data_IF_773001658101
#
_entry.id   IF_773001658101
#
_cell.length_a   1.000
_cell.length_b   1.000
_cell.length_c   1.000
_cell.angle_alpha   90.00
_cell.angle_beta   90.00
_cell.angle_gamma   90.00
#
_symmetry.space_group_name_H-M   'P 1'
#
loop_
_entity.id
_entity.type
_entity.pdbx_description
1 polymer ?
#
# COMPACT_ATOMS: atom_id res chain seq x y z
N UNK A 1 -3.23 -23.85 48.90
CA UNK A 1 -1.91 -23.06 49.21
C UNK A 1 -1.88 -21.77 47.83
N UNK A 2 -2.68 -21.02 47.98
CA UNK A 2 -2.59 -19.52 47.86
C UNK A 2 -1.63 -18.61 47.33
N UNK A 3 -0.60 -18.59 46.59
CA UNK A 3 0.53 -18.17 45.83
C UNK A 3 0.05 -16.45 45.77
N UNK A 4 -0.29 -15.72 47.51
CA UNK A 4 -0.93 -14.31 47.83
C UNK A 4 0.76 -13.71 46.45
N UNK A 5 0.11 -13.44 45.57
CA UNK A 5 0.98 -12.38 45.30
C UNK A 5 1.37 -10.93 45.82
N UNK A 6 3.11 -10.85 45.87
CA UNK A 6 3.20 -9.51 46.93
C UNK A 6 2.23 -8.66 46.84
N UNK A 7 1.75 -7.06 47.95
CA UNK A 7 1.17 -6.42 47.90
C UNK A 7 2.49 -5.40 46.81
N UNK A 8 3.48 -5.08 46.67
CA UNK A 8 4.69 -3.91 46.61
C UNK A 8 5.09 -4.71 44.94
N UNK A 9 4.09 -5.92 44.57
CA UNK A 9 4.73 -6.55 43.24
C UNK A 9 4.36 -5.18 42.52
N UNK A 10 5.29 -4.90 41.51
CA UNK A 10 4.80 -3.77 39.79
C UNK A 10 4.96 -4.29 38.71
N UNK A 11 5.70 -5.44 38.59
CA UNK A 11 5.84 -6.44 37.31
C UNK A 11 5.30 -7.72 37.69
N UNK A 12 4.54 -8.01 36.52
CA UNK A 12 4.00 -9.44 36.20
C UNK A 12 5.21 -10.31 35.62
N UNK A 13 5.56 -11.63 36.00
CA UNK A 13 6.01 -12.58 35.42
C UNK A 13 5.68 -12.75 33.64
N UNK A 14 6.53 -12.31 32.79
CA UNK A 14 6.05 -12.44 31.59
C UNK A 14 5.86 -14.15 31.04
N UNK A 15 4.80 -14.68 30.95
CA UNK A 15 4.27 -15.97 30.34
C UNK A 15 2.92 -16.10 29.62
N UNK A 16 2.76 -16.79 28.63
CA UNK A 16 1.51 -17.18 27.61
C UNK A 16 1.54 -15.68 26.51
N UNK A 17 0.29 -14.82 26.51
CA UNK A 17 -0.41 -14.09 26.38
C UNK A 17 0.78 -12.70 26.36
N UNK A 18 1.25 -12.45 27.51
CA UNK A 18 1.88 -10.99 27.74
C UNK A 18 3.01 -11.02 27.24
N UNK A 19 3.69 -12.56 27.35
CA UNK A 19 4.98 -13.00 26.69
C UNK A 19 4.78 -12.67 25.03
N UNK A 20 3.89 -13.26 24.86
CA UNK A 20 3.56 -13.24 23.07
C UNK A 20 3.43 -11.31 22.85
N UNK A 21 2.60 -10.74 23.14
CA UNK A 21 2.41 -9.17 23.04
C UNK A 21 3.92 -8.77 23.03
N UNK A 22 4.87 -8.90 24.16
CA UNK A 22 6.18 -8.46 23.78
C UNK A 22 7.23 -9.14 23.21
N UNK A 23 7.21 -9.74 22.26
CA UNK A 23 8.10 -10.72 21.25
C UNK A 23 6.95 -10.39 20.32
N UNK A 24 5.87 -10.58 19.98
CA UNK A 24 5.29 -10.63 18.79
C UNK A 24 5.02 -8.92 18.19
N UNK A 25 4.54 -8.00 19.08
CA UNK A 25 4.30 -6.45 18.70
C UNK A 25 5.39 -5.94 18.16
N UNK A 26 6.77 -5.77 19.11
CA UNK A 26 8.26 -5.34 18.38
C UNK A 26 8.93 -6.05 17.24
N UNK A 27 8.49 -6.68 16.85
CA UNK A 27 9.15 -7.75 15.69
C UNK A 27 8.43 -7.49 14.73
N UNK A 28 6.96 -6.86 14.60
CA UNK A 28 6.06 -6.97 14.03
C UNK A 28 6.46 -5.19 13.28
N UNK A 29 6.19 -4.87 14.70
CA UNK A 29 6.90 -2.83 14.16
C UNK A 29 8.24 -2.94 13.44
N UNK A 30 8.97 -3.12 13.75
CA UNK A 30 10.71 -3.47 13.07
C UNK A 30 10.07 -4.22 11.44
N UNK A 31 9.40 -4.92 11.34
CA UNK A 31 8.87 -5.34 9.55
C UNK A 31 8.13 -4.10 9.20
N UNK A 32 7.01 -3.55 10.06
CA UNK A 32 6.57 -2.48 9.45
C UNK A 32 7.22 -1.45 9.15
N UNK A 33 8.00 -0.90 9.87
CA UNK A 33 9.37 0.30 10.01
C UNK A 33 10.30 0.06 8.63
N UNK A 34 10.51 -0.89 8.41
CA UNK A 34 11.17 -1.22 7.23
C UNK A 34 10.73 -1.30 5.76
N UNK A 35 9.50 -1.97 6.27
CA UNK A 35 8.23 -1.48 5.05
C UNK A 35 7.90 -0.07 4.27
N UNK A 36 7.97 0.55 5.67
CA UNK A 36 7.37 1.94 5.33
C UNK A 36 8.59 2.86 4.48
N UNK A 37 9.55 2.75 5.75
CA UNK A 37 11.12 3.18 4.80
C UNK A 37 11.69 2.66 3.48
N UNK A 38 10.86 1.24 3.14
CA UNK A 38 11.28 0.97 1.74
C UNK A 38 10.42 1.51 0.68
N UNK A 39 9.04 1.71 1.16
CA UNK A 39 8.36 2.61 0.52
C UNK A 39 8.43 4.19 0.31
N UNK A 40 8.99 4.60 1.34
CA UNK A 40 9.11 5.97 1.42
C UNK A 40 10.52 6.20 0.70
N UNK A 41 11.96 5.39 0.31
CA UNK A 41 12.47 5.43 0.06
C UNK A 41 12.16 5.56 -1.86
N UNK A 42 11.66 4.05 -2.15
CA UNK A 42 11.34 4.59 -3.70
C UNK A 42 10.74 5.63 -3.79
N UNK A 43 9.83 5.90 -3.55
CA UNK A 43 8.68 7.33 -3.78
C UNK A 43 9.15 8.67 -3.68
N UNK A 44 10.14 8.40 -3.07
CA UNK A 44 11.34 10.09 -2.91
C UNK A 44 12.43 9.52 -3.99
N UNK A 45 12.58 8.65 -4.58
CA UNK A 45 13.51 8.83 -5.64
C UNK A 45 13.03 8.32 -7.21
N UNK A 46 11.87 8.16 -6.67
CA UNK A 46 10.63 8.68 -7.66
C UNK A 46 10.03 9.54 -8.03
N UNK A 47 10.04 10.68 -7.19
CA UNK A 47 9.39 11.75 -6.58
C UNK A 47 7.71 11.84 -6.98
N UNK A 48 7.18 10.63 -6.32
CA UNK A 48 5.62 10.48 -6.21
C UNK A 48 5.37 10.12 -4.79
N UNK A 49 5.89 10.93 -4.21
CA UNK A 49 5.66 11.03 -2.79
C UNK A 49 4.11 12.04 -2.44
N UNK A 50 3.40 11.57 -2.11
CA UNK A 50 1.81 12.02 -2.11
C UNK A 50 1.44 11.53 -0.46
N UNK A 51 0.03 12.35 -0.41
CA UNK A 51 -0.52 12.05 0.99
C UNK A 51 -0.81 10.96 1.75
N UNK A 52 -0.91 10.33 0.57
CA UNK A 52 -1.06 8.56 0.86
C UNK A 52 0.16 8.15 1.93
N UNK A 53 1.27 8.82 1.53
CA UNK A 53 2.44 8.31 2.09
C UNK A 53 2.90 9.07 3.52
N UNK A 54 2.43 9.89 4.01
CA UNK A 54 2.05 11.26 4.99
C UNK A 54 1.18 10.60 6.29
N UNK A 55 0.44 10.11 5.44
CA UNK A 55 -1.33 9.47 6.66
C UNK A 55 -0.41 8.06 7.05
N UNK A 56 0.75 7.54 6.28
CA UNK A 56 0.70 5.94 6.73
C UNK A 56 2.14 6.40 7.70
N UNK A 57 2.56 7.51 7.20
CA UNK A 57 4.14 7.43 8.06
C UNK A 57 3.38 8.19 9.54
N UNK A 58 2.32 8.77 9.56
CA UNK A 58 1.46 9.57 10.72
C UNK A 58 0.80 8.20 11.74
N UNK A 59 0.47 7.12 10.37
CA UNK A 59 0.20 6.60 11.63
C UNK A 59 0.97 5.05 12.12
N UNK A 60 2.40 5.24 11.67
CA UNK A 60 3.10 4.63 11.81
C UNK A 60 3.49 4.74 13.00
N UNK A 61 3.79 5.93 13.14
CA UNK A 61 4.26 6.87 14.55
C UNK A 61 3.15 6.57 15.66
N UNK A 62 1.54 6.77 15.49
CA UNK A 62 1.04 6.12 16.48
C UNK A 62 1.13 4.47 16.48
N UNK A 63 1.27 3.86 15.32
CA UNK A 63 1.72 2.61 15.89
C UNK A 63 3.53 2.11 16.51
N UNK A 64 3.42 2.76 16.47
CA UNK A 64 4.97 3.17 17.55
C UNK A 64 4.49 3.04 18.84
N UNK A 65 3.66 3.88 18.89
CA UNK A 65 3.56 4.69 20.52
C UNK A 65 2.24 3.09 21.04
N UNK A 66 1.40 2.95 20.20
CA UNK A 66 0.97 2.00 20.57
C UNK A 66 1.79 0.30 21.21
N UNK A 67 2.57 -0.06 20.52
CA UNK A 67 3.00 -0.95 20.82
C UNK A 67 4.09 -0.85 22.24
N UNK A 68 4.79 0.53 22.50
CA UNK A 68 5.65 1.06 23.44
C UNK A 68 4.09 1.09 24.79
N UNK A 69 2.84 1.04 24.68
CA UNK A 69 2.27 1.04 25.39
C UNK A 69 1.48 -0.25 25.94
N UNK A 70 1.65 -1.22 24.42
CA UNK A 70 1.35 -2.01 24.55
C UNK A 70 2.35 -3.18 25.33
N UNK A 71 3.46 -3.38 25.51
CA UNK A 71 4.62 -3.63 26.13
C UNK A 71 4.25 -3.36 27.49
N UNK A 72 3.67 -2.06 28.00
CA UNK A 72 4.25 -1.73 29.62
C UNK A 72 2.77 -2.18 29.89
N UNK A 73 1.41 -2.35 29.08
CA UNK A 73 0.57 -2.47 29.75
C UNK A 73 0.62 -4.01 29.91
N UNK A 74 1.17 -5.10 29.24
CA UNK A 74 1.81 -6.59 29.07
C UNK A 74 2.43 -6.55 30.99
N UNK A 75 3.39 -6.06 30.96
CA UNK A 75 4.65 -5.72 31.99
C UNK A 75 4.23 -5.78 33.37
N UNK A 76 2.61 -4.96 33.37
CA UNK A 76 1.91 -4.59 34.44
C UNK A 76 0.80 -5.39 35.18
N UNK A 77 0.05 -5.91 33.98
CA UNK A 77 -0.67 -7.11 34.09
C UNK A 77 -1.48 -7.44 32.72
N UNK A 78 -1.77 -7.31 32.00
CA UNK A 78 -2.47 -7.21 30.65
C UNK A 78 -1.84 -8.24 29.93
N UNK A 79 -2.76 -9.36 29.95
CA UNK A 79 -2.77 -10.87 29.43
C UNK A 79 -1.99 -11.87 30.44
N UNK A 80 -2.68 -11.24 31.70
CA UNK A 80 -2.33 -12.61 32.67
C UNK A 80 -3.84 -12.78 33.43
N UNK A 81 -4.10 -13.85 34.32
CA UNK A 81 -5.09 -14.35 34.93
C UNK A 81 -5.35 -13.49 36.16
N UNK A 82 -6.28 -13.21 36.81
CA UNK A 82 -6.86 -12.43 37.96
C UNK A 82 -6.39 -12.92 39.02
N UNK A 83 -6.30 -13.85 39.36
CA UNK A 83 -5.26 -14.86 40.65
C UNK A 83 -3.52 -14.23 40.46
N UNK A 84 -3.25 -14.14 39.46
CA UNK A 84 -1.50 -13.67 39.62
C UNK A 84 -1.46 -12.19 39.92
N UNK A 85 -2.84 -11.17 39.50
CA UNK A 85 -2.44 -9.43 40.09
C UNK A 85 -2.73 -9.08 41.54
N UNK A 86 -2.01 -8.08 41.93
CA UNK A 86 -2.68 -7.03 42.99
C UNK A 86 -3.36 -6.15 42.41
N UNK A 87 -4.19 -5.73 43.46
CA UNK A 87 -5.21 -4.56 43.28
C UNK A 87 -4.70 -3.48 42.54
N UNK A 88 -3.53 -2.99 42.86
CA UNK A 88 -2.50 -1.74 41.89
C UNK A 88 -2.34 -2.29 40.65
N UNK A 89 -2.36 -3.32 40.10
CA UNK A 89 -2.03 -3.83 38.96
C UNK A 89 -3.07 -3.48 38.30
N UNK A 90 -3.92 -4.36 38.70
CA UNK A 90 -5.19 -4.46 37.96
C UNK A 90 -5.55 -2.74 37.46
N UNK A 91 -5.95 -2.05 38.56
CA UNK A 91 -6.10 -0.07 38.16
C UNK A 91 -5.19 0.20 37.30
N UNK A 92 -3.58 -0.01 37.39
CA UNK A 92 -2.90 0.31 36.07
C UNK A 92 -2.65 -0.57 34.93
N UNK A 93 -3.19 -2.02 35.35
CA UNK A 93 -3.38 -2.54 33.46
C UNK A 93 -4.73 -1.77 32.79
N UNK A 94 -5.77 -1.97 33.31
CA UNK A 94 -6.89 -1.09 33.10
C UNK A 94 -6.65 0.57 32.38
N UNK A 95 -5.60 1.17 33.07
CA UNK A 95 -5.22 2.48 32.53
C UNK A 95 -4.20 2.65 31.60
N UNK A 96 -3.87 1.31 31.20
CA UNK A 96 -2.86 1.23 30.18
C UNK A 96 -3.26 0.82 29.18
N UNK A 97 -4.64 0.20 28.92
CA UNK A 97 -5.48 -0.45 28.11
C UNK A 97 -6.22 0.04 27.55
N UNK A 98 -6.54 1.52 28.53
CA UNK A 98 -7.55 2.87 28.22
C UNK A 98 -6.94 3.74 27.43
N UNK A 99 -5.44 4.02 26.98
CA UNK A 99 -4.86 4.44 26.87
C UNK A 99 -4.17 4.32 25.28
N UNK A 100 -4.14 2.91 25.33
CA UNK A 100 -3.77 2.06 24.33
C UNK A 100 -4.82 2.37 23.30
N UNK A 101 -6.56 1.81 23.49
CA UNK A 101 -6.71 1.70 23.01
C UNK A 101 -7.27 3.48 22.32
N UNK A 102 -6.97 4.24 22.73
CA UNK A 102 -7.57 5.89 22.35
C UNK A 102 -6.34 6.18 20.83
N UNK A 103 -5.27 5.07 21.77
CA UNK A 103 -3.60 5.82 20.41
C UNK A 103 -4.22 4.82 19.16
N UNK A 104 -4.38 3.52 19.45
CA UNK A 104 -4.73 2.47 18.49
C UNK A 104 -5.82 2.61 17.44
N UNK A 105 -6.88 3.41 17.87
CA UNK A 105 -7.81 3.71 17.09
C UNK A 105 -7.77 4.99 16.20
N UNK A 106 -6.77 5.89 16.72
CA UNK A 106 -5.97 7.10 15.68
C UNK A 106 -5.15 6.45 15.10
N UNK A 107 -4.09 5.61 15.11
CA UNK A 107 -3.39 4.95 13.98
C UNK A 107 -4.10 3.86 13.30
N UNK A 108 -4.65 3.06 13.05
CA UNK A 108 -5.70 2.48 12.82
C UNK A 108 -6.08 3.43 11.71
N UNK A 109 -7.34 4.34 12.02
CA UNK A 109 -7.78 4.97 11.09
C UNK A 109 -7.08 6.29 10.33
N UNK A 110 -5.68 6.23 10.69
CA UNK A 110 -4.84 6.63 9.53
C UNK A 110 -3.55 5.70 8.31
N UNK A 111 -3.70 4.35 8.94
CA UNK A 111 -2.96 3.23 8.59
C UNK A 111 -4.22 3.29 6.91
N UNK A 112 -5.76 2.64 7.46
CA UNK A 112 -6.67 2.73 6.78
C UNK A 112 -6.81 3.95 5.72
N UNK A 113 -6.49 4.94 6.35
CA UNK A 113 -7.29 6.35 5.13
C UNK A 113 -5.84 6.22 4.17
N UNK A 114 -4.50 5.68 4.36
CA UNK A 114 -3.57 5.80 3.94
C UNK A 114 -4.20 4.46 2.73
N UNK A 115 -4.51 3.13 3.11
CA UNK A 115 -4.90 2.31 2.10
C UNK A 115 -5.78 2.48 1.28
N UNK A 116 -7.18 3.16 1.80
CA UNK A 116 -8.19 3.94 0.52
C UNK A 116 -7.59 4.97 -0.53
N UNK A 117 -6.55 5.82 0.13
CA UNK A 117 -6.31 6.74 -0.87
C UNK A 117 -5.26 5.94 -1.94
N UNK A 118 -4.31 5.43 -1.71
CA UNK A 118 -3.44 4.54 -2.32
C UNK A 118 -4.79 3.70 -3.02
N UNK A 119 -5.83 3.20 -2.89
CA UNK A 119 -6.59 2.31 -4.13
C UNK A 119 -7.23 3.18 -4.39
N UNK A 120 -7.53 4.74 -3.83
CA UNK A 120 -8.36 5.58 -5.05
C UNK A 120 -7.51 6.31 -6.74
N UNK A 121 -5.96 6.37 -6.01
CA UNK A 121 -4.79 6.74 -6.98
C UNK A 121 -5.19 5.58 -8.27
N UNK A 122 -5.08 4.27 -7.52
CA UNK A 122 -4.98 3.09 -8.55
C UNK A 122 -6.10 3.20 -9.74
N UNK A 123 -7.50 3.14 -8.75
CA UNK A 123 -9.01 3.23 -9.36
C UNK A 123 -9.47 4.32 -10.13
N UNK A 124 -8.67 5.08 -10.63
CA UNK A 124 -8.94 6.24 -11.07
C UNK A 124 -10.08 6.56 -12.51
N UNK A 125 -9.91 5.06 -13.04
CA UNK A 125 -10.50 4.93 -14.17
C UNK A 125 -12.08 4.62 -14.25
N UNK A 126 -12.42 4.27 -13.45
CA UNK A 126 -13.70 3.31 -12.74
C UNK A 126 -14.42 4.03 -12.35
N UNK A 127 -15.90 4.64 -12.42
CA UNK A 127 -16.18 5.68 -11.76
C UNK A 127 -16.97 4.71 -10.80
N UNK A 128 -17.78 3.96 -10.63
CA UNK A 128 -18.20 2.40 -9.62
C UNK A 128 -16.82 2.60 -8.65
N UNK A 129 -16.09 2.23 -8.81
CA UNK A 129 -14.82 1.90 -7.71
C UNK A 129 -14.67 3.16 -6.78
N UNK A 130 -14.91 4.21 -7.72
CA UNK A 130 -14.43 6.02 -6.68
C UNK A 130 -15.56 5.79 -5.68
N UNK A 131 -16.72 5.47 -5.85
CA UNK A 131 -18.05 5.20 -4.75
C UNK A 131 -17.85 4.72 -3.70
N UNK A 132 -17.41 2.90 -4.47
CA UNK A 132 -16.91 2.12 -3.18
C UNK A 132 -15.38 2.85 -2.07
N UNK A 133 -14.66 3.39 -2.84
CA UNK A 133 -13.52 3.92 -2.23
C UNK A 133 -13.86 5.09 -1.18
N UNK A 134 -14.87 5.98 -1.45
CA UNK A 134 -15.03 6.92 -0.82
C UNK A 134 -16.24 6.41 0.21
N UNK A 135 -17.08 5.11 -0.29
CA UNK A 135 -18.34 4.36 1.07
C UNK A 135 -17.16 3.74 2.08
N UNK A 136 -16.23 3.42 1.72
CA UNK A 136 -14.86 2.70 2.75
C UNK A 136 -14.23 3.73 3.14
N UNK A 137 -13.50 4.81 2.85
CA UNK A 137 -13.00 5.89 3.98
C UNK A 137 -14.26 6.94 4.82
N UNK A 138 -15.22 6.92 4.17
CA UNK A 138 -16.03 7.44 5.03
C UNK A 138 -16.84 6.51 6.65
N UNK A 139 -16.34 5.22 6.14
CA UNK A 139 -17.06 3.95 6.69
C UNK A 139 -15.91 3.87 7.99
N UNK A 140 -14.38 4.35 7.50
CA UNK A 140 -13.63 3.97 8.96
C UNK A 140 -13.70 5.43 9.05
N UNK A 141 -13.97 6.56 8.61
CA UNK A 141 -13.93 7.91 9.40
C UNK A 141 -15.01 7.73 10.43
N UNK A 142 -16.32 7.18 10.51
CA UNK A 142 -17.46 6.79 11.25
C UNK A 142 -17.25 6.15 12.11
N UNK A 143 -16.06 5.36 11.98
CA UNK A 143 -16.16 3.75 13.01
C UNK A 143 -15.09 4.92 14.12
N UNK A 144 -14.27 5.39 13.65
CA UNK A 144 -12.95 6.00 14.24
C UNK A 144 -13.56 7.38 15.30
N UNK A 145 -14.75 7.55 14.75
CA UNK A 145 -15.05 8.59 15.32
C UNK A 145 -16.55 7.95 16.70
N UNK A 146 -17.02 7.10 15.92
CA UNK A 146 -18.10 6.24 17.32
C UNK A 146 -17.07 5.59 18.45
N UNK A 147 -16.06 5.03 17.60
CA UNK A 147 -15.45 4.30 18.95
C UNK A 147 -14.19 5.25 20.22
N UNK A 148 -13.77 6.46 19.15
CA UNK A 148 -12.92 7.30 20.17
C UNK A 148 -13.66 8.29 20.68
N UNK A 149 -15.09 8.69 20.41
CA UNK A 149 -15.88 9.57 21.17
C UNK A 149 -16.70 8.18 22.38
N UNK A 150 -16.96 7.27 21.78
CA UNK A 150 -17.67 6.19 22.74
C UNK A 150 -16.85 5.69 24.08
N UNK A 151 -15.36 5.81 23.39
CA UNK A 151 -14.94 5.61 24.83
C UNK A 151 -14.18 6.36 25.53
N UNK A 152 -14.36 7.96 25.01
CA UNK A 152 -14.22 9.01 26.10
C UNK A 152 -14.70 9.26 26.63
N UNK A 153 -16.16 8.85 26.34
CA UNK A 153 -17.97 9.21 27.08
C UNK A 153 -18.03 7.97 27.70
N UNK A 154 -17.57 7.51 27.76
CA UNK A 154 -18.12 5.98 28.38
C UNK A 154 -18.33 6.05 29.42
N UNK A 155 -17.28 6.67 30.57
CA UNK A 155 -17.12 7.03 31.66
C UNK A 155 -16.87 8.62 32.04
N UNK A 156 -17.84 9.01 33.00
CA UNK A 156 -17.48 10.78 32.93
C UNK A 156 -17.07 10.34 34.80
N UNK A 157 -16.58 10.95 35.17
CA UNK A 157 -14.89 11.29 34.66
C UNK A 157 -14.41 10.02 34.15
N UNK A 158 -13.64 10.27 32.71
CA UNK A 158 -12.94 9.21 32.38
C UNK A 158 -11.83 8.37 33.60
N UNK A 159 -11.25 8.94 34.25
CA UNK A 159 -10.54 8.09 35.50
C UNK A 159 -11.03 7.19 36.18
N UNK A 160 -12.66 7.20 36.21
CA UNK A 160 -13.24 5.78 36.77
C UNK A 160 -13.73 4.54 35.86
N UNK A 161 -12.45 4.58 34.38
CA UNK A 161 -12.54 3.22 33.84
C UNK A 161 -11.85 2.71 34.35
N UNK A 162 -10.51 3.27 34.96
CA UNK A 162 -9.23 2.40 35.66
C UNK A 162 -9.66 2.43 37.26
N UNK A 163 -10.05 3.65 37.76
CA UNK A 163 -10.08 3.69 39.08
C UNK A 163 -11.70 3.48 39.50
N UNK A 164 -12.20 1.98 40.30
CA UNK A 164 -13.18 2.05 40.68
C UNK A 164 -13.76 2.35 41.27
N UNK A 165 -12.58 3.09 42.42
CA UNK A 165 -13.09 3.84 43.89
C UNK A 165 -14.18 4.80 43.80
N UNK A 166 -14.20 5.37 42.49
CA UNK A 166 -14.51 6.99 42.35
C UNK A 166 -16.03 6.45 41.89
N UNK A 167 -16.57 5.01 41.44
CA UNK A 167 -17.75 4.65 41.35
C UNK A 167 -18.47 4.18 42.84
N UNK A 168 -17.67 3.50 43.43
CA UNK A 168 -17.87 3.29 45.07
C UNK A 168 -18.49 4.51 45.46
N UNK A 169 -17.72 5.78 45.37
CA UNK A 169 -18.10 6.64 46.11
C UNK A 169 -19.50 8.13 45.46
N UNK A 170 -19.59 7.37 44.65
CA UNK A 170 -20.84 7.83 43.40
C UNK A 170 -20.60 9.05 42.69
N UNK A 171 -19.10 9.24 42.63
CA UNK A 171 -18.65 10.55 41.57
C UNK A 171 -18.68 10.33 40.55
N UNK A 172 -19.06 9.34 39.79
CA UNK A 172 -18.67 8.97 38.29
C UNK A 172 -20.19 8.33 38.25
N UNK A 173 -20.36 8.07 37.21
CA UNK A 173 -21.55 7.53 36.04
C UNK A 173 -20.37 6.98 34.96
N UNK A 174 -20.45 5.40 34.62
CA UNK A 174 -20.28 4.80 33.47
C UNK A 174 -21.42 4.43 32.87
N UNK A 175 -21.53 4.08 31.34
CA UNK A 175 -22.39 3.50 30.28
C UNK A 175 -22.79 1.90 31.06
N UNK A 176 -23.56 1.24 30.35
CA UNK A 176 -23.98 -0.36 30.76
C UNK A 176 -22.87 -0.99 30.23
N UNK A 177 -22.84 -2.26 30.62
CA UNK A 177 -21.77 -3.35 30.27
C UNK A 177 -22.59 -3.40 28.11
N UNK A 178 -23.50 -3.78 27.90
CA UNK A 178 -23.84 -3.43 26.92
C UNK A 178 -23.84 -2.31 26.00
N UNK A 179 -23.51 -1.17 26.31
CA UNK A 179 -23.04 -0.13 25.62
C UNK A 179 -21.76 -0.10 25.03
N UNK A 180 -21.05 -0.57 26.39
CA UNK A 180 -19.31 -1.06 25.82
C UNK A 180 -19.10 -2.24 24.99
N UNK A 181 -20.14 -2.94 25.00
CA UNK A 181 -19.96 -4.20 24.05
C UNK A 181 -20.63 -3.84 22.68
N UNK A 182 -21.68 -3.14 22.41
CA UNK A 182 -22.11 -2.62 21.45
C UNK A 182 -21.24 -1.70 20.47
N UNK A 183 -20.41 -1.03 21.15
CA UNK A 183 -19.71 -0.06 20.80
C UNK A 183 -18.00 -0.79 20.00
N UNK A 184 -17.65 -2.00 20.56
CA UNK A 184 -16.48 -3.09 20.55
C UNK A 184 -16.77 -4.15 19.25
N UNK A 185 -18.49 -4.33 18.99
CA UNK A 185 -18.88 -5.03 18.14
C UNK A 185 -19.00 -4.57 16.85
N UNK A 186 -19.80 -2.91 16.82
CA UNK A 186 -19.51 -2.63 15.75
C UNK A 186 -18.63 -2.29 14.84
N UNK A 187 -17.09 -1.65 16.04
CA UNK A 187 -16.04 -1.19 15.49
C UNK A 187 -15.79 -2.38 15.04
N UNK A 188 -15.65 -3.85 15.50
CA UNK A 188 -14.86 -4.82 15.15
C UNK A 188 -15.47 -5.10 13.59
N UNK A 189 -16.90 -4.95 13.45
CA UNK A 189 -18.22 -5.81 12.34
C UNK A 189 -17.52 -4.36 11.01
N UNK A 190 -17.11 -3.29 11.57
CA UNK A 190 -16.79 -1.90 10.58
C UNK A 190 -15.48 -2.55 9.95
N UNK A 191 -14.41 -2.78 11.05
CA UNK A 191 -13.13 -3.58 10.75
C UNK A 191 -13.03 -4.42 9.76
N UNK A 192 -13.41 -5.32 10.11
CA UNK A 192 -13.83 -6.60 9.10
C UNK A 192 -14.38 -6.22 7.62
N UNK A 193 -15.37 -5.19 7.51
CA UNK A 193 -16.32 -4.82 6.05
C UNK A 193 -14.53 -4.29 5.43
N UNK A 194 -14.25 -3.11 6.05
CA UNK A 194 -13.11 -2.27 5.66
C UNK A 194 -11.78 -3.25 4.97
N UNK A 195 -11.61 -4.51 5.88
CA UNK A 195 -10.43 -5.19 5.19
C UNK A 195 -10.73 -5.65 4.50
N UNK A 196 -12.18 -6.56 4.36
CA UNK A 196 -12.25 -7.21 2.70
C UNK A 196 -13.08 -6.04 1.99
N UNK A 197 -13.28 -4.95 2.17
CA UNK A 197 -13.11 -3.83 1.07
C UNK A 197 -11.95 -3.72 0.55
N UNK A 198 -10.73 -3.32 1.11
CA UNK A 198 -10.02 -2.97 0.63
C UNK A 198 -8.99 -4.07 0.18
N UNK A 199 -9.55 -5.28 0.07
CA UNK A 199 -9.03 -5.89 -0.56
C UNK A 199 -10.08 -6.49 -2.06
N UNK A 200 -10.74 -6.54 -1.87
CA UNK A 200 -12.06 -6.86 -3.10
C UNK A 200 -11.48 -5.30 -3.98
N UNK A 201 -11.68 -4.08 -3.82
CA UNK A 201 -11.82 -3.24 -4.48
C UNK A 201 -10.18 -3.48 -5.64
N UNK A 202 -9.15 -3.58 -5.45
CA UNK A 202 -7.55 -4.32 -5.85
C UNK A 202 -8.06 -5.48 -6.75
N UNK A 203 -8.46 -6.44 -6.26
CA UNK A 203 -8.90 -7.59 -7.09
C UNK A 203 -9.90 -7.33 -8.42
N UNK A 204 -11.33 -7.04 -7.88
CA UNK A 204 -12.29 -6.41 -8.92
C UNK A 204 -11.23 -5.37 -10.09
N UNK A 205 -10.91 -5.07 -9.82
CA UNK A 205 -9.90 -3.71 -10.65
C UNK A 205 -9.21 -4.80 -11.60
N UNK A 206 -8.62 -5.89 -11.54
CA UNK A 206 -7.43 -7.14 -12.11
C UNK A 206 -7.97 -7.91 -12.63
N UNK A 207 -8.96 -8.59 -12.00
CA UNK A 207 -10.07 -9.69 -12.77
C UNK A 207 -10.28 -9.26 -14.14
N UNK A 208 -11.01 -8.02 -14.70
CA UNK A 208 -11.91 -7.79 -15.68
C UNK A 208 -10.41 -7.32 -16.96
N UNK A 209 -9.00 -7.13 -16.40
CA UNK A 209 -8.36 -6.81 -16.92
C UNK A 209 -7.10 -7.14 -17.35
N UNK A 210 -6.86 -7.92 -18.81
CA UNK A 210 -5.17 -9.06 -19.61
C UNK A 210 -4.09 -8.13 -18.52
N UNK A 211 -3.90 -8.63 -17.84
CA UNK A 211 -2.44 -8.58 -17.05
C UNK A 211 -1.53 -9.77 -17.01
N UNK A 212 -0.61 -9.07 -17.01
CA UNK A 212 1.02 -9.85 -17.16
C UNK A 212 0.86 -10.81 -15.86
N UNK A 213 1.28 -12.33 -15.92
CA UNK A 213 1.57 -13.05 -14.42
C UNK A 213 2.11 -12.18 -13.31
N UNK A 214 2.88 -10.94 -13.36
CA UNK A 214 3.22 -10.12 -12.57
C UNK A 214 2.45 -9.28 -11.79
N UNK A 215 1.81 -8.83 -12.12
CA UNK A 215 0.85 -8.00 -11.74
C UNK A 215 -0.49 -8.90 -10.95
N UNK A 216 -0.77 -9.99 -11.52
CA UNK A 216 -1.50 -11.50 -10.95
C UNK A 216 -0.49 -12.07 -9.64
N UNK A 217 0.29 -12.04 -9.36
CA UNK A 217 0.83 -11.87 -8.08
C UNK A 217 0.80 -11.10 -7.10
N UNK A 218 0.77 -9.52 -7.58
CA UNK A 218 0.49 -8.09 -6.62
C UNK A 218 -1.27 -8.54 -5.70
N UNK A 219 -1.44 -8.13 -6.75
CA UNK A 219 -3.26 -8.90 -6.31
C UNK A 219 -3.61 -9.91 -5.21
N UNK A 220 -2.61 -11.17 -5.63
CA UNK A 220 -2.88 -12.24 -4.62
C UNK A 220 -1.63 -11.84 -3.33
N UNK A 221 -0.72 -11.33 -3.48
CA UNK A 221 -0.13 -10.66 -1.95
C UNK A 221 -1.05 -9.86 -1.06
N UNK A 222 -1.67 -8.89 -2.11
CA UNK A 222 -2.81 -7.82 -1.30
C UNK A 222 -4.02 -8.39 -0.61
N UNK A 223 -4.16 -9.17 -1.58
CA UNK A 223 -5.55 -10.49 -0.94
C UNK A 223 -5.18 -11.13 0.17
N UNK A 224 -3.78 -11.68 0.35
CA UNK A 224 -3.68 -12.51 1.23
C UNK A 224 -3.05 -11.95 2.62
N UNK A 225 -2.44 -10.29 2.02
CA UNK A 225 -2.26 -9.69 3.36
C UNK A 225 -3.44 -9.45 4.40
N UNK A 226 -4.76 -9.03 3.14
CA UNK A 226 -5.46 -8.48 3.92
C UNK A 226 -6.69 -9.42 4.41
N UNK A 227 -6.31 -10.70 3.97
CA UNK A 227 -7.24 -12.00 4.76
C UNK A 227 -6.77 -11.81 6.16
N UNK A 228 -5.24 -12.19 6.24
CA UNK A 228 -4.61 -12.14 7.43
C UNK A 228 -5.14 -11.35 8.40
N UNK A 229 -5.02 -9.91 7.84
CA UNK A 229 -5.96 -8.45 8.55
C UNK A 229 -7.28 -9.27 9.49
N UNK A 230 -8.21 -9.51 8.13
CA UNK A 230 -9.32 -10.40 8.59
C UNK A 230 -9.74 -10.90 9.20
N UNK A 231 -9.03 -12.08 9.22
CA UNK A 231 -8.36 -13.45 10.22
C UNK A 231 -8.34 -13.08 11.78
N UNK A 232 -6.96 -12.08 11.69
CA UNK A 232 -6.86 -11.48 13.10
C UNK A 232 -8.22 -10.99 13.45
N UNK A 233 -8.45 -9.51 13.04
CA UNK A 233 -9.99 -9.23 13.71
C UNK A 233 -10.65 -9.79 14.07
N UNK A 234 -11.61 -10.87 13.22
CA UNK A 234 -12.49 -12.13 13.85
C UNK A 234 -11.58 -13.28 14.88
N UNK A 235 -11.00 -13.16 14.47
CA UNK A 235 -10.12 -13.89 16.07
C UNK A 235 -10.40 -13.13 17.21
N UNK A 236 -10.03 -11.87 17.04
CA UNK A 236 -10.54 -10.92 18.48
C UNK A 236 -12.14 -10.93 18.66
N UNK A 237 -13.37 -10.97 17.68
CA UNK A 237 -14.22 -11.29 18.47
C UNK A 237 -14.54 -11.78 19.60
N UNK A 238 -15.00 -13.17 19.57
CA UNK A 238 -15.24 -13.86 20.67
C UNK A 238 -14.86 -13.60 22.33
N UNK A 239 -13.61 -13.16 22.14
CA UNK A 239 -12.98 -12.03 23.23
C UNK A 239 -13.73 -10.85 23.73
N UNK A 240 -14.59 -10.37 23.12
CA UNK A 240 -15.48 -8.87 23.46
C UNK A 240 -16.60 -9.08 24.31
N UNK A 241 -17.21 -10.62 24.06
CA UNK A 241 -18.26 -11.76 24.82
C UNK A 241 -18.01 -11.79 26.41
N UNK A 242 -16.19 -11.46 26.45
CA UNK A 242 -15.76 -12.03 27.73
C UNK A 242 -15.69 -10.67 28.42
N UNK A 243 -16.35 -9.30 28.22
CA UNK A 243 -16.63 -8.29 28.83
C UNK A 243 -18.22 -8.30 29.40
N UNK A 244 -18.77 -9.54 29.53
CA UNK A 244 -20.06 -9.62 30.13
C UNK A 244 -19.48 -10.47 31.58
N UNK A 245 -18.20 -10.52 31.76
CA UNK A 245 -18.13 -11.54 33.15
C UNK A 245 -16.69 -11.09 33.24
N UNK A 246 -16.82 -9.73 34.15
CA UNK A 246 -15.29 -8.79 34.20
C UNK A 246 -14.46 -9.64 35.80
N UNK A 247 -14.67 -10.32 36.13
CA UNK A 247 -14.41 -10.76 37.16
C UNK A 247 -14.12 -12.40 36.99
N UNK A 248 -14.09 -13.00 35.82
CA UNK A 248 -13.76 -14.00 35.20
C UNK A 248 -12.43 -13.59 33.79
N UNK A 249 -11.40 -13.17 34.84
CA UNK A 249 -9.65 -13.44 34.01
C UNK A 249 -10.35 -12.36 32.92
N UNK A 250 -10.73 -10.84 32.76
CA UNK A 250 -10.86 -10.19 31.81
C UNK A 250 -9.87 -9.75 31.52
N UNK A 251 -8.74 -9.49 32.00
CA UNK A 251 -7.40 -8.95 31.58
C UNK A 251 -6.68 -9.89 30.72
N UNK A 252 -6.47 -11.41 30.88
CA UNK A 252 -6.29 -12.06 29.99
C UNK A 252 -6.45 -12.03 28.99
N UNK A 253 -8.42 -12.18 28.55
CA UNK A 253 -8.77 -11.60 27.64
C UNK A 253 -8.21 -10.42 26.67
N UNK A 254 -8.00 -9.72 27.45
CA UNK A 254 -8.09 -8.41 26.86
C UNK A 254 -6.47 -8.34 25.92
N UNK A 255 -4.96 -9.59 26.91
CA UNK A 255 -4.18 -9.11 26.18
C UNK A 255 -4.24 -10.15 24.78
N UNK A 256 -5.64 -10.74 24.30
CA UNK A 256 -5.57 -10.82 22.75
C UNK A 256 -5.51 -10.00 22.20
N UNK A 257 -6.83 -9.53 22.52
CA UNK A 257 -7.25 -8.41 21.92
C UNK A 257 -6.13 -7.04 21.03
N UNK A 258 -5.62 -7.35 22.41
CA UNK A 258 -4.12 -6.10 21.91
C UNK A 258 -3.52 -7.03 21.52
N UNK A 259 -2.79 -7.99 21.53
CA UNK A 259 -2.17 -8.91 20.34
C UNK A 259 -2.72 -8.53 19.01
N UNK A 260 -3.84 -9.45 18.71
CA UNK A 260 -4.71 -9.27 17.26
C UNK A 260 -5.00 -8.21 16.59
N UNK A 261 -4.95 -6.50 17.30
CA UNK A 261 -4.96 -5.39 16.99
C UNK A 261 -3.68 -4.88 16.62
N UNK A 262 -1.94 -5.50 17.63
CA UNK A 262 -1.29 -5.19 16.40
C UNK A 262 -1.16 -5.56 15.91
N UNK A 263 -1.31 -6.65 15.61
CA UNK A 263 -0.77 -7.58 14.54
C UNK A 263 -1.63 -7.01 13.17
N UNK A 264 -2.82 -6.74 13.23
CA UNK A 264 -3.76 -6.01 12.19
C UNK A 264 -3.10 -5.07 11.65
N UNK A 265 -2.52 -3.91 12.87
CA UNK A 265 -2.35 -2.41 12.41
C UNK A 265 -0.66 -2.67 11.69
N UNK A 266 0.12 -3.77 12.42
CA UNK A 266 1.26 -4.00 11.43
C UNK A 266 1.38 -4.54 10.05
N UNK A 267 0.47 -5.58 9.74
CA UNK A 267 -0.46 -6.10 8.45
C UNK A 267 -0.74 -5.26 7.81
N UNK A 268 -1.49 -4.19 8.18
CA UNK A 268 -2.08 -3.12 7.35
C UNK A 268 -0.79 -2.03 7.20
N UNK A 269 0.28 -1.42 7.49
CA UNK A 269 1.41 -1.01 7.49
C UNK A 269 2.27 -1.82 6.10
N UNK A 270 2.83 -3.10 6.08
CA UNK A 270 2.87 -3.81 5.49
C UNK A 270 2.32 -3.84 4.23
N UNK A 271 0.92 -3.91 4.20
CA UNK A 271 0.16 -4.41 2.92
C UNK A 271 0.00 -2.87 2.61
N UNK A 272 -0.12 -1.88 2.80
CA UNK A 272 0.34 -0.54 2.28
C UNK A 272 1.54 -0.32 1.41
N UNK A 273 2.79 -1.01 2.20
CA UNK A 273 3.96 -0.83 1.19
C UNK A 273 4.71 -1.84 0.44
N UNK A 274 3.83 -2.71 -0.10
CA UNK A 274 3.67 -4.27 -0.64
C UNK A 274 3.83 -3.37 -2.50
N UNK A 275 2.99 -2.46 -2.83
CA UNK A 275 3.34 -2.22 -4.20
C UNK A 275 5.02 -1.21 -4.55
N UNK A 276 5.29 -0.93 -3.69
CA UNK A 276 6.67 0.34 -3.44
C UNK A 276 7.50 -0.78 -3.41
N UNK A 277 7.41 -2.27 -2.74
CA UNK A 277 8.86 -3.15 -2.04
C UNK A 277 8.93 -3.87 -3.04
N UNK A 278 7.37 -4.13 -4.25
CA UNK A 278 7.37 -4.53 -5.40
C UNK A 278 8.87 -4.25 -6.59
N UNK A 279 8.51 -2.55 -6.79
CA UNK A 279 8.82 -1.83 -7.78
C UNK A 279 10.78 -1.67 -7.42
N UNK A 280 10.98 -1.82 -6.01
CA UNK A 280 12.24 -2.23 -5.72
C UNK A 280 13.15 -3.58 -6.39
N UNK A 281 12.14 -4.48 -6.11
CA UNK A 281 12.43 -6.19 -6.55
C UNK A 281 12.87 -5.89 -7.71
N UNK A 282 11.84 -5.31 -8.98
CA UNK A 282 12.23 -5.30 -9.86
C UNK A 282 13.02 -4.96 -10.69
N UNK A 283 13.42 -3.58 -10.04
CA UNK A 283 14.73 -2.85 -10.22
C UNK A 283 15.63 -3.49 -10.00
N UNK A 284 16.25 -4.22 -8.80
CA UNK A 284 17.54 -5.05 -7.98
C UNK A 284 17.55 -6.27 -9.53
N UNK A 285 16.20 -7.05 -9.86
CA UNK A 285 16.78 -7.91 -10.41
C UNK A 285 16.94 -7.95 -11.57
N UNK A 286 16.09 -6.80 -12.60
CA UNK A 286 16.25 -6.27 -13.69
C UNK A 286 18.17 -5.80 -13.76
N UNK A 287 18.76 -5.41 -12.25
CA UNK A 287 20.14 -4.93 -12.39
C UNK A 287 21.44 -6.16 -12.75
N UNK A 288 21.00 -7.32 -11.71
CA UNK A 288 21.73 -8.17 -11.69
C UNK A 288 21.36 -8.85 -13.35
N UNK A 289 19.97 -9.10 -13.85
CA UNK A 289 20.59 -9.30 -15.45
C UNK A 289 21.49 -8.70 -16.22
N UNK A 290 21.62 -7.81 -16.10
CA UNK A 290 22.62 -6.64 -17.01
C UNK A 290 23.58 -6.84 -16.12
N UNK A 291 24.00 -7.01 -14.95
CA UNK A 291 25.37 -7.12 -14.79
C UNK A 291 26.15 -8.58 -15.24
N UNK A 292 25.02 -9.85 -15.58
CA UNK A 292 25.21 -10.58 -15.92
C UNK A 292 25.54 -11.12 -17.22
N UNK A 293 24.96 -10.47 -18.04
CA UNK A 293 25.16 -10.31 -19.37
C UNK A 293 26.76 -9.51 -20.19
N UNK A 294 27.39 -9.75 -19.24
CA UNK A 294 29.12 -9.21 -19.72
C UNK A 294 29.46 -10.15 -20.07
N UNK A 295 30.04 -11.23 -21.13
CA UNK A 295 30.91 -12.43 -20.94
C UNK A 295 32.26 -11.18 -21.84
N UNK A 296 33.20 -11.16 -21.22
CA UNK A 296 34.45 -10.72 -21.76
C UNK A 296 35.04 -11.92 -22.73
N UNK A 297 34.50 -11.91 -23.81
CA UNK A 297 35.86 -12.40 -25.18
C UNK A 297 35.54 -11.09 -26.13
N UNK A 298 37.20 -11.65 -26.07
CA UNK A 298 38.07 -10.83 -27.07
C UNK A 298 37.56 -11.16 -28.68
N UNK A 299 36.85 -10.13 -29.47
CA UNK A 299 36.67 -10.74 -30.81
C UNK A 299 38.26 -11.17 -31.43
N UNK A 300 38.56 -12.60 -31.83
CA UNK A 300 39.31 -13.08 -33.21
C UNK A 300 39.15 -12.47 -34.00
N UNK A 301 40.03 -11.90 -34.80
CA UNK A 301 39.72 -11.50 -36.19
C UNK A 301 39.60 -12.81 -37.14
N UNK A 302 37.98 -12.71 -37.79
CA UNK A 302 37.89 -13.68 -39.10
C UNK A 302 37.37 -12.74 -40.05
N UNK A 303 38.38 -12.19 -40.27
CA UNK A 303 37.77 -11.98 -41.89
C UNK A 303 36.87 -11.58 -42.40
N UNK A 304 36.37 -10.40 -43.53
CA UNK A 304 35.90 -9.59 -44.29
C UNK A 304 36.02 -10.82 -45.11
N UNK A 305 33.79 -10.15 -45.70
CA UNK A 305 33.44 -10.66 -46.64
C UNK A 305 32.93 -9.25 -46.84
N UNK A 306 33.82 -8.30 -47.68
CA UNK A 306 32.96 -7.04 -48.22
C UNK A 306 32.94 -7.29 -49.75
N UNK A 307 32.04 -7.32 -50.13
CA UNK A 307 31.42 -7.61 -51.14
C UNK A 307 31.99 -6.46 -52.12
N UNK A 308 32.99 -6.92 -53.30
CA UNK A 308 33.65 -5.68 -53.97
C UNK A 308 32.92 -5.65 -55.32
N UNK A 309 31.94 -4.35 -55.25
CA UNK A 309 31.68 -4.09 -56.86
C UNK A 309 32.85 -3.30 -57.17
N UNK A 310 32.93 -3.43 -58.78
CA UNK A 310 33.99 -2.96 -59.65
C UNK A 310 33.46 -1.90 -59.90
N UNK A 311 34.52 -1.03 -59.47
CA UNK A 311 34.62 0.43 -60.15
C UNK A 311 34.96 1.37 -59.17
N UNK A 312 36.21 1.99 -58.83
CA UNK A 312 36.25 3.29 -57.65
C UNK A 312 37.92 3.84 -57.12
N UNK A 313 38.99 3.99 -57.84
CA UNK A 313 39.57 3.99 -56.98
C UNK A 313 40.04 4.88 -56.07
N UNK A 314 41.23 4.93 -55.57
CA UNK A 314 41.38 5.79 -54.35
C UNK A 314 41.95 6.28 -53.08
N UNK A 315 42.49 5.97 -52.07
CA UNK A 315 43.24 6.59 -51.30
C UNK A 315 42.95 6.12 -50.30
N UNK A 316 44.19 5.13 -49.18
CA UNK A 316 44.53 4.83 -47.55
C UNK A 316 43.89 5.58 -46.41
N UNK A 317 43.56 4.86 -45.43
CA UNK A 317 43.40 5.80 -44.18
C UNK A 317 44.31 6.24 -43.18
N UNK A 318 44.40 7.34 -43.15
CA UNK A 318 45.24 8.10 -42.08
C UNK A 318 44.36 7.40 -40.29
N UNK A 319 45.04 6.87 -39.81
CA UNK A 319 44.53 6.66 -38.41
C UNK A 319 44.56 7.92 -37.24
N UNK A 320 43.50 8.26 -36.64
CA UNK A 320 44.14 8.95 -35.26
C UNK A 320 42.95 8.51 -34.37
N UNK A 321 43.56 8.42 -33.35
CA UNK A 321 43.11 7.95 -32.24
C UNK A 321 42.57 8.68 -31.15
N UNK A 322 41.05 8.68 -31.24
CA UNK A 322 40.11 9.73 -30.19
C UNK A 322 39.23 8.54 -29.17
N UNK A 323 39.04 9.62 -27.86
CA UNK A 323 38.93 9.26 -26.82
C UNK A 323 37.34 9.19 -26.77
N UNK A 324 36.64 8.36 -26.09
CA UNK A 324 35.28 7.68 -26.12
C UNK A 324 34.89 9.48 -24.84
N UNK A 325 33.84 10.06 -25.67
CA UNK A 325 32.62 10.66 -24.75
C UNK A 325 31.23 10.05 -24.52
N UNK A 326 30.54 9.95 -23.62
CA UNK A 326 29.29 9.32 -23.73
C UNK A 326 28.14 10.11 -24.01
N UNK A 327 27.63 10.08 -24.96
CA UNK A 327 26.68 11.05 -25.87
C UNK A 327 25.12 10.25 -25.11
N UNK A 328 24.85 10.70 -24.54
CA UNK A 328 22.93 10.81 -24.31
C UNK A 328 22.52 11.05 -25.03
N UNK A 329 21.43 9.91 -25.72
CA UNK A 329 20.62 9.85 -26.46
C UNK A 329 19.61 10.68 -26.49
N UNK A 330 18.75 11.63 -27.31
CA UNK A 330 17.62 12.38 -26.93
C UNK A 330 16.58 12.08 -28.31
N UNK A 331 16.03 11.95 -28.16
CA UNK A 331 14.91 11.80 -29.75
C UNK A 331 14.50 12.60 -30.95
N UNK A 332 14.93 12.63 -31.98
CA UNK A 332 14.86 13.58 -32.84
C UNK A 332 13.12 14.42 -32.98
N UNK A 333 12.23 13.74 -32.72
CA UNK A 333 10.90 14.32 -32.49
C UNK A 333 10.60 15.49 -31.82
N UNK A 334 11.76 16.41 -31.02
CA UNK A 334 11.43 16.93 -29.98
C UNK A 334 11.61 18.83 -30.86
N UNK A 335 12.72 18.63 -31.55
CA UNK A 335 12.76 19.63 -32.29
C UNK A 335 13.12 19.65 -33.70
N UNK A 336 12.40 18.84 -34.87
CA UNK A 336 12.65 19.17 -36.36
C UNK A 336 11.23 19.46 -36.91
N UNK A 337 10.44 20.39 -37.91
CA UNK A 337 9.73 20.62 -39.05
C UNK A 337 10.38 20.14 -40.21
N UNK A 338 9.77 18.63 -41.00
CA UNK A 338 9.97 18.47 -42.38
C UNK A 338 9.04 18.77 -43.34
N UNK A 339 9.24 19.66 -44.04
CA UNK A 339 8.49 20.29 -44.95
C UNK A 339 8.43 19.60 -45.95
N UNK A 340 7.50 18.84 -46.60
CA UNK A 340 6.84 18.00 -47.92
C UNK A 340 6.30 18.83 -48.46
N UNK A 341 6.00 19.23 -49.76
CA UNK A 341 5.64 19.77 -50.48
C UNK A 341 4.92 18.94 -51.45
N UNK A 342 3.83 18.29 -51.88
CA UNK A 342 3.10 17.85 -52.47
C UNK A 342 2.04 18.75 -53.19
N UNK A 343 2.14 17.86 -54.67
CA UNK A 343 1.50 18.56 -55.92
C UNK A 343 0.65 17.78 -56.31
N UNK A 344 -0.94 17.83 -56.06
CA UNK A 344 -1.60 17.00 -56.35
C UNK A 344 -2.29 17.64 -57.63
N UNK A 345 -1.60 17.32 -58.58
CA UNK A 345 -2.61 17.77 -60.02
C UNK A 345 -4.15 17.75 -60.69
N UNK A 346 -4.83 17.74 -59.72
CA UNK A 346 -6.80 17.66 -59.72
C UNK A 346 -6.88 19.05 -60.27
N UNK A 347 -8.21 18.77 -61.32
CA UNK A 347 -8.76 19.83 -62.01
C UNK A 347 -9.94 20.37 -61.38
N UNK A 348 -10.01 19.92 -59.83
CA UNK A 348 -11.32 19.77 -59.19
C UNK A 348 -11.11 20.83 -58.25
N UNK A 349 -11.70 21.88 -57.78
CA UNK A 349 -11.37 22.66 -56.48
C UNK A 349 -12.20 21.21 -55.27
N UNK A 350 -11.00 20.47 -54.43
CA UNK A 350 -11.88 20.10 -53.15
C UNK A 350 -10.84 20.63 -51.85
N UNK A 351 -11.59 20.87 -51.64
CA UNK A 351 -11.24 21.52 -49.98
C UNK A 351 -10.38 20.44 -49.55
N UNK A 352 -9.45 20.23 -48.59
CA UNK A 352 -8.63 19.09 -48.06
C UNK A 352 -8.36 19.43 -46.59
N UNK A 353 -8.89 18.69 -45.96
CA UNK A 353 -8.83 18.52 -44.52
C UNK A 353 -7.97 18.31 -43.60
N UNK A 354 -6.85 18.26 -42.86
CA UNK A 354 -5.92 17.49 -42.26
C UNK A 354 -6.55 16.66 -40.77
N UNK A 355 -6.72 15.30 -41.35
CA UNK A 355 -7.46 14.18 -40.29
C UNK A 355 -6.40 14.26 -38.92
N UNK A 356 -6.78 14.41 -37.77
CA UNK A 356 -6.06 14.15 -36.26
C UNK A 356 -5.46 12.68 -36.16
N UNK A 357 -4.10 12.99 -35.77
CA UNK A 357 -3.76 11.50 -34.85
C UNK A 357 -4.48 10.56 -34.40
N UNK A 358 -5.77 10.83 -33.76
CA UNK A 358 -6.54 10.00 -33.26
C UNK A 358 -7.84 9.33 -34.37
N UNK A 359 -7.42 9.76 -35.75
CA UNK A 359 -8.42 8.84 -36.58
C UNK A 359 -7.83 7.74 -37.12
N UNK A 360 -6.24 7.73 -37.02
CA UNK A 360 -5.62 6.49 -37.66
C UNK A 360 -6.28 5.34 -37.74
N UNK A 361 -7.23 4.63 -36.89
CA UNK A 361 -8.03 3.76 -37.01
C UNK A 361 -8.83 3.09 -37.71
N UNK A 362 -9.41 4.10 -38.30
CA UNK A 362 -10.49 3.67 -39.13
C UNK A 362 -10.09 3.35 -40.79
N UNK A 363 -10.64 1.70 -40.80
CA UNK A 363 -10.42 0.80 -41.56
C UNK A 363 -10.46 1.01 -42.82
N UNK A 364 -9.61 1.61 -44.37
CA UNK A 364 -10.13 1.88 -45.95
C UNK A 364 -10.20 0.52 -46.49
N UNK A 365 -11.85 -0.52 -46.12
CA UNK A 365 -12.49 -0.99 -45.75
C UNK A 365 -13.40 -0.40 -46.92
N UNK A 366 -14.08 -0.78 -48.20
CA UNK A 366 -15.30 -0.42 -48.08
C UNK A 366 -16.25 -0.58 -47.34
N UNK A 367 -17.30 0.74 -46.75
CA UNK A 367 -18.40 0.00 -45.90
C UNK A 367 -19.15 0.05 -47.26
N UNK A 368 -19.87 -1.10 -46.79
CA UNK A 368 -21.38 -1.43 -48.19
C UNK A 368 -22.61 -0.93 -47.12
N UNK A 369 -23.27 0.54 -47.35
CA UNK A 369 -24.42 0.63 -46.57
C UNK A 369 -24.98 0.99 -48.25
N UNK A 370 -26.17 0.32 -48.73
CA UNK A 370 -26.18 0.01 -50.19
C UNK A 370 -26.99 1.70 -51.19
N UNK A 371 -26.08 2.91 -51.00
CA UNK A 371 -26.01 3.86 -52.05
C UNK A 371 -24.77 4.83 -52.31
N UNK A 372 -24.17 5.16 -53.05
CA UNK A 372 -22.78 5.46 -53.37
C UNK A 372 -21.77 5.12 -52.74
N UNK A 373 -20.65 4.31 -52.98
CA UNK A 373 -19.47 4.51 -52.89
C UNK A 373 -18.59 5.89 -53.31
N UNK A 374 -18.41 6.49 -52.82
CA UNK A 374 -17.02 7.37 -53.03
C UNK A 374 -15.73 6.86 -52.20
N UNK A 375 -14.81 7.12 -53.13
CA UNK A 375 -13.31 6.65 -52.99
C UNK A 375 -12.86 7.59 -51.61
N UNK A 376 -12.69 7.87 -50.84
CA UNK A 376 -11.51 8.88 -50.01
C UNK A 376 -10.50 8.65 -50.47
N UNK A 377 -10.34 9.53 -51.45
CA UNK A 377 -9.06 10.06 -52.08
C UNK A 377 -8.14 10.82 -50.79
N UNK A 378 -7.32 9.85 -50.30
CA UNK A 378 -6.04 10.36 -48.90
C UNK A 378 -4.90 10.20 -49.66
N UNK A 379 -3.75 10.86 -48.91
CA UNK A 379 -2.52 10.60 -49.33
C UNK A 379 -1.81 10.32 -48.23
N UNK A 380 -1.36 9.08 -47.95
CA UNK A 380 -1.05 8.58 -46.80
C UNK A 380 0.56 8.44 -46.78
N UNK A 381 1.11 8.98 -46.40
CA UNK A 381 2.91 9.28 -45.61
C UNK A 381 3.07 8.02 -44.38
N UNK A 382 3.84 7.21 -45.32
CA UNK A 382 4.55 6.13 -43.88
C UNK A 382 6.11 6.65 -44.04
N UNK A 383 6.13 7.16 -42.97
CA UNK A 383 8.06 7.36 -42.86
C UNK A 383 8.30 6.19 -41.90
N UNK A 384 9.88 5.38 -42.71
CA UNK A 384 10.01 4.90 -42.40
C UNK A 384 11.79 5.33 -42.13
N UNK A 385 12.01 5.48 -40.75
CA UNK A 385 13.42 6.60 -40.53
C UNK A 385 14.41 4.88 -39.94
N UNK A 386 15.25 4.65 -40.79
CA UNK A 386 17.12 3.80 -40.60
C UNK A 386 17.80 5.26 -39.80
N UNK A 387 17.96 5.19 -38.61
CA UNK A 387 18.60 6.03 -37.65
C UNK A 387 20.29 5.10 -38.03
N UNK A 388 21.44 6.12 -38.41
CA UNK A 388 22.45 5.58 -38.87
C UNK A 388 23.30 7.00 -37.56
N UNK A 389 23.97 6.60 -36.52
CA UNK A 389 24.05 7.26 -35.52
C UNK A 389 25.75 7.50 -35.69
N UNK A 390 25.82 8.64 -36.36
CA UNK A 390 27.17 9.23 -37.10
C UNK A 390 27.48 9.71 -35.46
N UNK A 391 29.07 9.62 -34.93
CA UNK A 391 29.57 10.64 -34.09
C UNK A 391 30.25 11.67 -34.41
N UNK A 392 29.23 12.80 -33.30
CA UNK A 392 29.67 13.96 -33.25
C UNK A 392 31.56 14.16 -33.37
N UNK A 393 32.22 15.08 -33.85
CA UNK A 393 33.35 14.99 -33.74
C UNK A 393 34.20 16.16 -32.95
#
# INVERSE_FOLDING_TARGET
MTDTVSPDARYVTLEGVALAIVVVSPTLLGLSVLAVATRAYVRITENTFAIDDILLIGGLIFYIADVGIAIRAATVGVGTIDARLNEWMDVQAMKFFTIWILVYVVGLALIKSSICTTIWRIAHVRHSMRITVYSLFGLVWASFIVTFVGMLLYCMPIQANWDTSLLLEHKAHCGSIAAMIGISHTATVTTIITDIGCAAVPGLLLWKTQMKAQAKLEVFALMSVASLASISTIARAPFISHYEHPHDNLKYYIGFIVLFSNIESGIGCIATSLPAIRKLYMRLAKKEVSESDSPGNTPKDDTDKTLVTIGGGGSSPFSSRGRKSKVVFTNPTDRGVSLVTVQANSRGDGDWERLGDEEDEIPLSPYQDGRHSKPLGGIRADYTYSVEVEPVK
#
